data_IF_050739326396
#
_entry.id   IF_050739326396
#
_cell.length_a   1.000
_cell.length_b   1.000
_cell.length_c   1.000
_cell.angle_alpha   90.00
_cell.angle_beta   90.00
_cell.angle_gamma   90.00
#
_symmetry.space_group_name_H-M   'P 1'
#
loop_
_entity.id
_entity.type
_entity.pdbx_description
1 polymer ?
#
# COMPACT_ATOMS: atom_id res chain seq x y z
N UNK A 1 -48.58 5.29 -2.17
CA UNK A 1 -47.92 5.17 -2.51
C UNK A 1 -46.56 4.79 -1.82
N UNK A 2 -46.23 4.72 -0.46
CA UNK A 2 -45.42 4.25 0.54
C UNK A 2 -44.31 2.95 1.05
N UNK A 3 -44.89 2.29 0.02
CA UNK A 3 -44.92 0.99 0.21
C UNK A 3 -43.27 0.50 0.01
N UNK A 4 -42.91 1.04 -1.48
CA UNK A 4 -41.59 0.60 -2.25
C UNK A 4 -40.48 1.36 -1.37
N UNK A 5 -40.63 2.43 -0.51
CA UNK A 5 -39.00 2.57 -0.02
C UNK A 5 -38.52 1.91 0.94
N UNK A 6 -39.33 0.99 1.66
CA UNK A 6 -38.97 0.08 3.05
C UNK A 6 -38.39 -1.23 2.61
N UNK A 7 -38.52 -1.36 1.05
CA UNK A 7 -37.70 -3.05 0.62
C UNK A 7 -36.62 -2.36 0.06
N UNK A 8 -35.94 -1.02 -0.12
CA UNK A 8 -34.78 -0.95 -0.51
C UNK A 8 -33.57 -0.93 0.32
N UNK A 9 -33.91 -0.31 1.29
CA UNK A 9 -33.12 0.01 2.75
C UNK A 9 -32.72 -1.38 3.25
N UNK A 10 -33.35 -2.57 3.59
CA UNK A 10 -33.49 -3.93 4.27
C UNK A 10 -32.44 -4.62 3.49
N UNK A 11 -33.04 -4.49 1.83
CA UNK A 11 -32.33 -5.58 1.20
C UNK A 11 -30.44 -4.58 0.69
N UNK A 12 -30.03 -3.46 1.03
CA UNK A 12 -29.04 -2.94 1.07
C UNK A 12 -28.12 -3.13 1.99
N UNK A 13 -28.70 -3.42 3.39
CA UNK A 13 -28.06 -3.73 4.26
C UNK A 13 -27.62 -5.33 4.50
N UNK A 14 -28.86 -6.03 4.04
CA UNK A 14 -29.05 -7.11 3.98
C UNK A 14 -27.62 -7.70 2.98
N UNK A 15 -27.53 -7.31 1.54
CA UNK A 15 -26.49 -7.23 1.02
C UNK A 15 -24.89 -6.55 0.97
N UNK A 16 -24.74 -5.80 2.11
CA UNK A 16 -23.97 -5.15 2.71
C UNK A 16 -23.14 -5.98 3.38
N UNK A 17 -24.16 -6.93 4.41
CA UNK A 17 -24.06 -7.86 5.54
C UNK A 17 -23.11 -9.25 4.67
N UNK A 18 -24.05 -9.77 4.02
CA UNK A 18 -23.51 -11.02 2.92
C UNK A 18 -22.36 -10.34 2.22
N UNK A 19 -21.80 -9.58 2.01
CA UNK A 19 -20.21 -8.95 1.44
C UNK A 19 -19.34 -9.37 2.34
N UNK A 20 -20.22 -8.63 3.57
CA UNK A 20 -18.67 -8.61 4.92
C UNK A 20 -18.06 -10.01 5.20
N UNK A 21 -19.17 -11.06 5.01
CA UNK A 21 -19.45 -12.27 5.74
C UNK A 21 -18.51 -12.76 4.56
N UNK A 22 -18.32 -12.93 3.19
CA UNK A 22 -17.74 -13.63 2.29
C UNK A 22 -16.68 -13.03 2.14
N UNK A 23 -15.93 -11.63 2.27
CA UNK A 23 -14.97 -11.20 2.90
C UNK A 23 -14.39 -11.34 3.93
N UNK A 24 -14.35 -11.96 4.91
CA UNK A 24 -13.99 -12.28 6.50
C UNK A 24 -12.62 -13.98 5.83
N UNK A 25 -13.31 -14.83 5.45
CA UNK A 25 -12.47 -15.74 4.82
C UNK A 25 -11.53 -15.68 3.87
N UNK A 26 -12.03 -15.10 2.94
CA UNK A 26 -10.85 -14.53 2.07
C UNK A 26 -9.80 -13.86 2.90
N UNK A 27 -10.53 -12.55 3.40
CA UNK A 27 -9.23 -11.75 4.41
C UNK A 27 -8.30 -12.37 5.15
N UNK A 28 -8.79 -13.38 5.76
CA UNK A 28 -7.91 -14.48 7.06
C UNK A 28 -7.40 -14.99 6.19
N UNK A 29 -7.26 -16.05 4.80
CA UNK A 29 -6.65 -16.64 4.18
C UNK A 29 -5.43 -16.10 3.88
N UNK A 30 -5.47 -14.72 2.85
CA UNK A 30 -4.93 -13.30 3.03
C UNK A 30 -3.87 -13.26 3.80
N UNK A 31 -4.09 -13.04 5.04
CA UNK A 31 -3.46 -13.06 6.13
C UNK A 31 -2.85 -13.86 6.43
N UNK A 32 -2.85 -14.90 6.54
CA UNK A 32 -2.56 -16.04 7.04
C UNK A 32 -1.15 -16.24 5.77
N UNK A 33 -1.56 -16.38 4.33
CA UNK A 33 -0.55 -16.44 3.10
C UNK A 33 0.58 -15.07 3.46
N UNK A 34 0.16 -14.23 4.03
CA UNK A 34 1.01 -12.69 4.23
C UNK A 34 2.07 -13.64 5.70
N UNK A 35 1.42 -13.57 6.74
CA UNK A 35 2.61 -14.07 7.55
C UNK A 35 3.64 -15.47 7.35
N UNK A 36 2.78 -16.19 5.89
CA UNK A 36 3.43 -17.53 5.93
C UNK A 36 4.89 -16.78 5.04
N UNK A 37 4.35 -15.83 4.38
CA UNK A 37 5.24 -15.65 3.26
C UNK A 37 7.23 -14.57 4.41
N UNK A 38 6.36 -13.50 5.19
CA UNK A 38 6.81 -13.25 6.31
C UNK A 38 7.79 -14.00 6.94
N UNK A 39 7.73 -15.38 7.81
CA UNK A 39 8.30 -16.70 8.01
C UNK A 39 8.53 -16.83 7.11
N UNK A 40 8.89 -17.30 5.53
CA UNK A 40 9.40 -17.66 4.61
C UNK A 40 10.76 -17.03 4.81
N UNK A 41 10.11 -15.44 4.75
CA UNK A 41 12.07 -14.45 4.42
C UNK A 41 12.71 -14.96 5.62
N UNK A 42 12.12 -15.16 6.90
CA UNK A 42 13.12 -14.54 8.33
C UNK A 42 13.44 -15.89 8.01
N UNK A 43 13.00 -17.29 8.44
CA UNK A 43 13.54 -18.98 8.36
C UNK A 43 14.17 -18.94 7.09
N UNK A 44 15.25 -19.53 7.28
CA UNK A 44 15.95 -20.33 6.69
C UNK A 44 15.65 -22.39 6.80
N UNK A 45 15.23 -22.71 5.78
CA UNK A 45 14.58 -23.88 6.12
C UNK A 45 15.63 -25.12 5.22
N UNK A 46 15.16 -26.28 5.90
CA UNK A 46 15.63 -27.56 4.70
C UNK A 46 14.91 -28.01 3.58
N UNK A 47 15.18 -28.40 2.22
CA UNK A 47 14.18 -29.05 1.38
C UNK A 47 12.79 -27.92 0.91
N UNK A 48 11.85 -28.60 0.57
CA UNK A 48 11.31 -27.84 -0.08
C UNK A 48 11.09 -26.39 0.45
N UNK A 49 10.90 -26.17 1.87
CA UNK A 49 11.84 -24.62 2.26
C UNK A 49 12.42 -23.77 1.85
N UNK A 50 13.84 -24.47 1.21
CA UNK A 50 14.89 -23.82 1.12
C UNK A 50 14.76 -23.44 -0.19
N UNK A 51 13.94 -24.46 -1.12
CA UNK A 51 13.95 -23.93 -2.69
C UNK A 51 12.97 -22.83 -2.48
N UNK A 52 11.71 -22.57 -1.81
CA UNK A 52 10.83 -21.93 -2.01
C UNK A 52 11.00 -20.20 -1.40
N UNK A 53 12.26 -20.38 0.14
CA UNK A 53 12.95 -19.38 0.65
C UNK A 53 13.98 -18.55 -1.08
N UNK A 54 14.75 -19.57 -1.26
CA UNK A 54 15.57 -19.13 -2.52
C UNK A 54 14.68 -18.37 -3.87
N UNK A 55 13.51 -19.27 -4.79
CA UNK A 55 12.91 -18.38 -5.06
C UNK A 55 12.65 -17.01 -4.82
N UNK A 56 12.07 -16.92 -3.64
CA UNK A 56 11.24 -15.86 -2.91
C UNK A 56 12.86 -14.49 -3.10
N UNK A 57 13.53 -14.82 -2.82
CA UNK A 57 14.57 -14.11 -2.54
C UNK A 57 15.32 -13.50 -3.92
N UNK A 58 15.29 -14.97 -4.65
CA UNK A 58 15.95 -14.74 -6.08
C UNK A 58 15.00 -13.74 -7.00
N UNK A 59 13.84 -13.41 -6.96
CA UNK A 59 12.55 -12.64 -7.40
C UNK A 59 12.44 -11.38 -7.14
N UNK A 60 12.44 -11.53 -5.45
CA UNK A 60 12.30 -9.83 -5.04
C UNK A 60 13.80 -9.57 -3.79
N UNK A 61 14.62 -10.15 -3.69
CA UNK A 61 15.44 -9.94 -2.63
C UNK A 61 15.24 -9.57 -1.75
N UNK A 62 15.87 -8.15 -1.01
CA UNK A 62 15.19 -7.71 0.10
C UNK A 62 13.87 -6.97 -0.05
N UNK A 63 13.00 -7.08 -1.23
CA UNK A 63 11.94 -6.70 -1.26
C UNK A 63 11.08 -8.15 -0.76
N UNK A 64 11.23 -9.38 -0.30
CA UNK A 64 10.86 -10.47 0.09
C UNK A 64 10.42 -10.03 1.63
N UNK A 65 10.50 -9.12 2.40
CA UNK A 65 9.84 -8.35 3.67
C UNK A 65 9.26 -7.76 3.70
N UNK A 66 8.95 -6.98 2.46
CA UNK A 66 8.23 -5.71 2.55
C UNK A 66 7.06 -6.02 1.90
N UNK A 67 7.24 -7.57 0.91
CA UNK A 67 5.90 -8.32 0.80
C UNK A 67 5.14 -8.68 1.53
N UNK A 68 5.73 -9.28 1.95
CA UNK A 68 5.34 -10.14 3.17
C UNK A 68 3.93 -9.32 4.19
N UNK A 69 4.69 -7.97 4.16
CA UNK A 69 3.98 -6.93 5.23
C UNK A 69 3.15 -6.06 4.61
N UNK A 70 3.26 -6.52 3.23
CA UNK A 70 2.41 -5.69 1.85
C UNK A 70 1.08 -6.76 1.97
N UNK A 71 1.64 -7.60 1.71
CA UNK A 71 -0.05 -8.61 2.15
C UNK A 71 -0.81 -8.56 3.23
N UNK A 72 -0.03 -8.54 4.41
CA UNK A 72 -0.44 -8.63 5.43
C UNK A 72 -1.72 -7.12 6.05
N UNK A 73 -1.23 -6.39 5.57
CA UNK A 73 -1.99 -4.98 5.31
C UNK A 73 -2.97 -4.97 3.78
N UNK A 74 -2.98 -5.61 2.93
CA UNK A 74 -3.56 -5.56 2.05
C UNK A 74 -4.85 -6.41 2.58
N UNK A 75 -4.62 -7.63 3.62
CA UNK A 75 -5.47 -8.69 3.97
C UNK A 75 -6.24 -7.94 4.52
N UNK A 76 -5.79 -6.59 6.03
CA UNK A 76 -6.49 -5.35 6.63
C UNK A 76 -7.22 -4.88 5.35
N UNK A 77 -6.87 -4.85 5.23
CA UNK A 77 -7.54 -3.26 3.96
C UNK A 77 -8.91 -4.15 3.43
N UNK A 78 -8.50 -4.89 2.59
CA UNK A 78 -9.67 -5.94 2.29
C UNK A 78 -11.12 -6.17 3.48
N UNK A 79 -10.58 -6.70 4.24
CA UNK A 79 -11.73 -6.79 5.43
C UNK A 79 -12.45 -5.74 5.70
N UNK A 80 -11.80 -4.24 5.52
CA UNK A 80 -12.35 -3.19 6.14
C UNK A 80 -13.02 -2.18 4.88
N UNK A 81 -13.19 -2.72 3.57
CA UNK A 81 -13.85 -3.17 2.27
C UNK A 81 -13.48 -1.47 1.67
N UNK A 82 -11.60 -1.36 2.07
CA UNK A 82 -11.63 -0.15 0.79
C UNK A 82 -11.42 -0.29 -0.33
N UNK A 83 -10.73 0.37 -1.12
CA UNK A 83 -10.67 0.37 -2.93
C UNK A 83 -9.42 -0.63 -2.87
N UNK A 84 -8.99 -1.59 -3.31
CA UNK A 84 -8.23 -2.09 -3.52
C UNK A 84 -7.25 -2.02 -4.52
N UNK A 85 -8.00 -1.84 -5.57
CA UNK A 85 -6.83 -1.36 -6.88
C UNK A 85 -6.40 -0.59 -6.83
N UNK A 86 -6.06 0.77 -6.18
CA UNK A 86 -5.12 1.57 -5.85
C UNK A 86 -4.17 1.69 -4.80
N UNK A 87 -4.37 0.55 -3.95
CA UNK A 87 -3.80 0.10 -3.01
C UNK A 87 -2.73 -1.22 -3.30
N UNK A 88 -3.28 -1.64 -3.92
CA UNK A 88 -2.55 -2.77 -4.88
C UNK A 88 -1.23 -1.74 -5.43
N UNK A 89 -1.82 -1.45 -6.56
CA UNK A 89 -0.89 -0.22 -7.41
C UNK A 89 -0.09 -0.03 -6.71
N UNK A 90 0.11 0.61 -5.92
CA UNK A 90 0.59 1.63 -4.66
C UNK A 90 1.96 0.63 -4.21
N UNK A 91 1.51 -0.58 -3.84
CA UNK A 91 2.07 -1.05 -3.21
C UNK A 91 3.03 -2.34 -3.94
N UNK A 92 2.63 -2.37 -5.36
CA UNK A 92 3.73 -3.10 -6.44
C UNK A 92 4.64 -2.04 -6.91
N UNK A 93 3.79 -0.76 -7.05
CA UNK A 93 5.31 -0.04 -7.25
C UNK A 93 6.17 0.11 -6.42
N UNK A 94 5.73 0.56 -5.14
CA UNK A 94 6.61 0.57 -4.33
C UNK A 94 7.86 -0.73 -3.99
N UNK A 95 7.12 -1.65 -3.66
CA UNK A 95 8.19 -3.36 -4.14
C UNK A 95 9.62 -3.10 -5.47
N UNK A 96 8.69 -2.45 -6.44
CA UNK A 96 9.12 -2.40 -7.75
C UNK A 96 10.57 -1.53 -7.30
N UNK A 97 10.47 -0.44 -6.43
CA UNK A 97 11.00 0.93 -6.32
C UNK A 97 12.53 0.22 -5.58
N UNK A 98 11.85 -0.22 -4.57
CA UNK A 98 12.52 -0.60 -3.61
C UNK A 98 14.04 -1.61 -4.03
N UNK A 99 12.95 -2.71 -4.42
CA UNK A 99 13.96 -3.91 -5.46
C UNK A 99 15.09 -2.99 -6.60
N UNK A 100 14.35 -2.07 -7.46
CA UNK A 100 15.49 -1.36 -8.63
C UNK A 100 16.36 -0.34 -7.32
N UNK A 101 16.00 0.30 -6.73
CA UNK A 101 16.98 1.13 -6.23
C UNK A 101 18.17 0.06 -5.63
N UNK A 102 17.90 -0.99 -4.76
CA UNK A 102 19.00 -2.12 -4.22
C UNK A 102 20.17 -2.51 -5.25
N UNK A 103 19.32 -2.71 -6.88
CA UNK A 103 20.12 -3.22 -7.84
C UNK A 103 21.46 -2.23 -8.41
N UNK A 104 20.69 -0.82 -8.61
CA UNK A 104 21.23 0.43 -8.90
C UNK A 104 22.61 0.52 -8.15
N UNK A 105 22.17 0.63 -6.63
CA UNK A 105 23.05 0.72 -5.58
C UNK A 105 24.02 -0.66 -5.48
N UNK A 106 23.56 -1.64 -5.62
CA UNK A 106 24.59 -2.60 -5.91
C UNK A 106 25.92 -3.03 -6.58
N UNK A 107 27.00 -3.96 -6.23
CA UNK A 107 27.84 -3.84 -7.05
C UNK A 107 27.93 -4.77 -8.54
N UNK A 108 26.74 -4.92 -8.88
CA UNK A 108 26.66 -5.32 -10.40
C UNK A 108 27.04 -4.83 -11.30
N UNK A 109 28.31 -5.16 -12.08
CA UNK A 109 28.76 -4.67 -12.88
C UNK A 109 28.13 -4.82 -14.10
N UNK A 110 27.05 -3.78 -15.51
CA UNK A 110 26.37 -4.22 -16.48
C UNK A 110 27.79 -4.56 -17.68
N UNK A 111 28.66 -3.85 -17.23
CA UNK A 111 29.40 -3.96 -18.09
C UNK A 111 29.74 -5.50 -19.12
N UNK A 112 29.55 -5.41 -20.55
CA UNK A 112 29.36 -6.88 -21.12
C UNK A 112 28.67 -7.63 -21.00
N UNK A 113 27.35 -7.39 -20.00
CA UNK A 113 26.23 -8.60 -20.14
C UNK A 113 25.18 -8.39 -21.00
N UNK A 114 24.77 -8.99 -21.51
CA UNK A 114 23.36 -9.23 -22.21
C UNK A 114 22.26 -9.21 -20.98
N UNK A 115 21.29 -8.53 -21.28
CA UNK A 115 20.22 -8.57 -20.64
C UNK A 115 19.88 -9.59 -19.81
N UNK A 116 19.46 -11.01 -20.30
CA UNK A 116 19.56 -12.25 -20.31
C UNK A 116 20.86 -12.36 -18.78
N UNK A 117 21.92 -12.36 -19.44
CA UNK A 117 22.99 -12.32 -17.85
C UNK A 117 22.71 -11.49 -17.01
N UNK A 118 22.01 -10.16 -17.05
CA UNK A 118 22.26 -9.39 -15.98
C UNK A 118 20.87 -9.57 -15.12
N UNK A 119 19.95 -10.06 -15.59
CA UNK A 119 18.41 -11.13 -15.14
C UNK A 119 18.98 -12.26 -14.32
N UNK A 120 19.63 -13.39 -14.49
CA UNK A 120 19.97 -13.91 -14.22
C UNK A 120 21.19 -14.10 -13.39
N UNK A 121 22.23 -12.63 -13.24
CA UNK A 121 23.01 -12.56 -12.14
C UNK A 121 22.32 -11.88 -11.10
N UNK A 122 21.33 -11.21 -11.45
CA UNK A 122 20.20 -10.60 -10.39
C UNK A 122 19.32 -11.39 -9.45
N UNK A 123 19.01 -12.45 -10.02
CA UNK A 123 18.76 -13.72 -9.11
C UNK A 123 19.55 -13.94 -8.79
N UNK A 124 20.63 -14.83 -9.07
CA UNK A 124 21.71 -15.20 -8.13
C UNK A 124 22.24 -14.57 -7.19
N UNK A 125 22.38 -13.31 -7.44
CA UNK A 125 22.55 -12.38 -6.19
C UNK A 125 21.45 -11.97 -5.35
N UNK A 126 20.16 -12.16 -5.04
CA UNK A 126 18.95 -12.31 -4.74
C UNK A 126 18.94 -13.46 -3.52
N UNK A 127 19.37 -14.79 -4.67
CA UNK A 127 19.05 -16.05 -3.32
C UNK A 127 20.85 -16.23 -2.64
N UNK A 128 21.51 -15.29 -2.98
CA UNK A 128 22.84 -14.93 -1.90
C UNK A 128 23.39 -14.15 -1.12
N UNK A 129 22.72 -12.78 -1.35
CA UNK A 129 23.19 -11.62 -0.77
C UNK A 129 21.35 -11.41 -0.08
N UNK A 130 21.54 -11.35 1.10
CA UNK A 130 19.77 -10.46 1.55
C UNK A 130 19.87 -8.58 1.08
N UNK A 131 20.78 -8.22 1.06
CA UNK A 131 20.77 -6.92 0.73
C UNK A 131 21.22 -6.78 -1.12
N UNK A 132 19.73 -7.54 -1.78
CA UNK A 132 19.73 -8.09 -3.19
C UNK A 132 18.47 -7.30 -3.71
N UNK A 133 18.24 -6.65 -4.93
CA UNK A 133 16.75 -6.57 -5.18
C UNK A 133 16.01 -7.44 -6.57
N UNK A 134 16.96 -8.67 -6.46
CA UNK A 134 16.31 -9.79 -7.31
C UNK A 134 15.51 -9.58 -8.43
N UNK A 135 15.29 -10.53 -9.34
CA UNK A 135 15.17 -9.85 -10.63
C UNK A 135 13.77 -9.54 -11.05
N UNK A 136 13.30 -9.10 -10.05
CA UNK A 136 12.14 -8.12 -10.20
C UNK A 136 12.75 -6.29 -10.23
N UNK A 137 13.67 -6.58 -9.35
CA UNK A 137 14.96 -5.12 -9.14
C UNK A 137 14.99 -5.04 -10.55
N UNK A 138 15.87 -6.07 -11.70
CA UNK A 138 16.08 -5.81 -12.86
C UNK A 138 15.43 -4.84 -13.85
N UNK A 139 13.93 -5.57 -13.88
CA UNK A 139 12.48 -4.36 -14.04
C UNK A 139 12.97 -2.92 -14.43
N UNK A 140 13.24 -2.42 -13.26
CA UNK A 140 13.37 -0.78 -13.48
C UNK A 140 14.73 -0.50 -13.14
N UNK A 141 15.87 -1.28 -11.92
CA UNK A 141 17.00 -0.81 -11.52
C UNK A 141 17.60 -1.44 -12.99
N UNK A 142 18.07 -2.70 -13.36
CA UNK A 142 18.73 -3.41 -14.25
C UNK A 142 18.95 -3.03 -15.75
N UNK A 143 17.61 -2.19 -16.01
CA UNK A 143 17.40 -1.90 -17.11
C UNK A 143 17.92 0.18 -17.36
N UNK A 144 17.76 0.53 -16.32
CA UNK A 144 18.20 1.87 -16.53
C UNK A 144 20.01 1.40 -16.30
N UNK A 145 20.64 0.49 -15.75
CA UNK A 145 22.10 -0.02 -15.58
C UNK A 145 22.19 0.04 -17.09
N UNK A 146 21.46 -0.47 -17.49
CA UNK A 146 21.95 -1.22 -19.20
C UNK A 146 21.61 0.07 -19.69
N UNK A 147 20.63 0.91 -19.72
CA UNK A 147 20.44 2.01 -20.74
C UNK A 147 21.30 2.94 -20.66
N UNK A 148 21.21 3.50 -19.12
CA UNK A 148 22.22 5.22 -18.70
C UNK A 148 23.31 5.10 -18.36
N UNK A 149 23.45 3.60 -17.79
CA UNK A 149 24.91 3.17 -17.35
C UNK A 149 24.84 3.62 -15.65
N UNK A 150 25.61 3.61 -15.08
CA UNK A 150 25.89 3.56 -13.21
C UNK A 150 25.73 5.12 -13.03
N UNK A 151 26.29 5.97 -13.31
CA UNK A 151 26.22 7.55 -12.74
C UNK A 151 24.54 8.14 -13.18
N UNK A 152 24.30 7.95 -14.00
CA UNK A 152 23.23 8.25 -14.52
C UNK A 152 21.40 7.51 -14.06
N UNK A 153 22.10 6.27 -13.94
CA UNK A 153 21.30 5.51 -13.52
C UNK A 153 20.77 5.89 -12.04
N UNK A 154 22.07 5.39 -10.86
CA UNK A 154 21.79 6.44 -9.52
C UNK A 154 21.00 8.04 -9.83
N UNK A 155 21.17 8.81 -10.44
CA UNK A 155 20.94 10.36 -10.49
C UNK A 155 19.05 9.63 -10.81
N UNK A 156 18.70 9.34 -11.62
CA UNK A 156 17.73 8.84 -12.24
C UNK A 156 17.03 8.15 -10.91
N UNK A 157 17.47 7.15 -10.33
CA UNK A 157 17.01 6.47 -9.18
C UNK A 157 16.74 7.55 -8.33
N UNK A 158 17.37 8.33 -7.66
CA UNK A 158 17.30 9.11 -6.44
C UNK A 158 15.80 10.06 -6.36
N UNK A 159 16.07 10.47 -8.14
CA UNK A 159 14.98 10.87 -8.37
C UNK A 159 13.76 10.46 -8.30
N UNK A 160 13.42 8.94 -8.96
CA UNK A 160 12.55 8.45 -8.88
C UNK A 160 12.00 8.08 -7.80
N UNK A 161 12.94 8.01 -6.67
CA UNK A 161 12.38 7.43 -5.48
C UNK A 161 11.99 8.57 -4.68
N UNK A 162 12.70 9.70 -4.55
CA UNK A 162 11.97 10.68 -4.16
C UNK A 162 10.54 11.14 -4.65
N UNK A 163 10.11 11.16 -5.99
CA UNK A 163 9.07 11.24 -6.48
C UNK A 163 8.05 10.23 -6.55
N UNK A 164 8.35 8.96 -6.65
CA UNK A 164 7.33 7.50 -5.80
C UNK A 164 7.26 7.16 -4.57
N UNK A 165 7.90 7.52 -3.91
CA UNK A 165 8.06 8.02 -2.26
C UNK A 165 6.95 8.98 -1.72
N UNK A 166 6.82 10.56 -2.58
CA UNK A 166 5.43 11.49 -2.49
C UNK A 166 4.23 10.71 -3.20
N UNK A 167 4.45 10.11 -4.45
CA UNK A 167 3.33 9.29 -4.83
C UNK A 167 2.74 8.29 -3.61
N UNK A 168 3.31 7.59 -3.19
CA UNK A 168 3.42 6.21 -2.03
C UNK A 168 2.52 6.42 -1.32
N UNK A 169 2.97 8.05 -0.37
CA UNK A 169 2.55 8.34 1.15
C UNK A 169 1.71 9.36 0.96
N UNK A 170 0.92 9.75 -0.35
CA UNK A 170 0.32 10.86 -0.57
C UNK A 170 0.25 12.06 -0.27
N UNK A 171 1.84 12.75 -0.37
CA UNK A 171 2.31 13.66 0.37
C UNK A 171 2.61 14.72 -0.27
N UNK A 172 2.10 16.09 -0.36
CA UNK A 172 2.62 16.84 -1.98
C UNK A 172 3.95 17.41 -1.76
N UNK A 173 4.73 18.15 -2.72
CA UNK A 173 6.21 18.75 -2.72
C UNK A 173 6.09 19.54 -1.53
N UNK A 174 5.12 20.15 -1.53
CA UNK A 174 4.86 21.65 -0.72
C UNK A 174 4.75 21.14 1.00
N UNK A 175 4.35 19.88 0.97
CA UNK A 175 4.70 19.46 2.69
C UNK A 175 5.88 18.93 3.11
N UNK A 176 6.35 18.39 2.04
CA UNK A 176 7.68 17.86 2.22
C UNK A 176 8.49 19.63 2.39
N UNK A 177 8.76 20.02 1.60
CA UNK A 177 9.14 21.43 1.41
C UNK A 177 8.98 22.26 2.88
N UNK A 178 8.00 22.31 3.56
CA UNK A 178 7.79 22.76 5.09
C UNK A 178 8.18 22.12 6.01
N UNK A 179 8.37 20.76 5.71
CA UNK A 179 9.03 19.38 6.57
C UNK A 179 10.70 20.09 6.64
N UNK A 180 11.41 20.06 5.34
CA UNK A 180 12.34 20.36 5.32
C UNK A 180 12.77 21.65 5.88
N UNK A 181 11.91 22.74 5.40
CA UNK A 181 12.73 24.00 6.08
C UNK A 181 12.65 23.93 7.86
N UNK A 182 11.90 23.12 8.38
CA UNK A 182 11.30 23.12 9.65
C UNK A 182 12.37 22.38 10.36
N UNK A 183 13.03 21.08 9.66
CA UNK A 183 14.14 20.57 9.89
C UNK A 183 15.47 21.47 9.90
N UNK A 184 15.89 22.39 8.91
CA UNK A 184 16.76 23.45 8.68
C UNK A 184 16.76 24.73 9.64
N UNK A 185 15.58 25.05 10.06
CA UNK A 185 15.43 26.52 10.36
C UNK A 185 14.32 26.35 11.98
N UNK A 186 14.85 25.56 12.70
CA UNK A 186 14.99 25.38 14.07
C UNK A 186 13.44 24.71 14.37
N UNK A 187 13.41 23.52 15.30
CA UNK A 187 13.15 22.24 15.44
C UNK A 187 11.59 22.81 15.97
N UNK A 188 11.60 23.73 16.68
CA UNK A 188 10.27 24.21 18.12
C UNK A 188 8.97 24.56 17.25
N UNK A 189 9.08 25.68 16.53
CA UNK A 189 8.02 26.68 16.36
C UNK A 189 7.59 26.42 15.33
N UNK A 190 8.03 25.27 14.18
CA UNK A 190 7.31 25.25 12.99
C UNK A 190 6.61 24.04 13.20
N UNK A 191 7.16 22.71 13.82
CA UNK A 191 6.67 21.42 13.79
C UNK A 191 4.97 21.65 14.69
N UNK A 192 5.00 23.03 15.61
CA UNK A 192 3.82 22.77 16.49
C UNK A 192 2.37 23.79 14.99
N UNK A 193 3.24 24.35 14.42
CA UNK A 193 1.88 24.93 13.32
C UNK A 193 1.48 23.74 11.98
N UNK A 194 2.45 22.95 12.13
CA UNK A 194 2.55 21.96 11.05
C UNK A 194 1.42 20.25 11.90
N UNK A 195 1.39 20.54 13.17
CA UNK A 195 0.46 19.79 14.12
C UNK A 195 -1.10 20.29 14.27
N UNK A 196 -0.86 21.54 14.05
CA UNK A 196 -1.97 22.19 14.29
C UNK A 196 -2.45 22.08 12.75
N UNK A 197 -2.15 22.43 11.76
CA UNK A 197 -2.71 22.25 10.09
C UNK A 197 -3.50 20.75 9.84
N UNK A 198 -2.33 19.84 10.50
CA UNK A 198 -3.32 18.36 10.55
C UNK A 198 -4.08 18.29 11.43
N UNK A 199 -4.32 18.65 12.99
CA UNK A 199 -5.35 18.88 13.46
C UNK A 199 -6.58 19.45 13.22
N UNK A 200 -6.27 20.38 12.59
CA UNK A 200 -7.62 21.52 11.72
C UNK A 200 -8.48 20.29 10.78
N UNK A 201 -7.23 20.31 10.03
CA UNK A 201 -7.89 19.13 8.64
C UNK A 201 -8.59 17.87 9.24
N UNK A 202 -7.93 17.40 10.04
CA UNK A 202 -8.67 16.18 10.77
C UNK A 202 -10.01 16.42 11.53
N UNK A 203 -9.90 17.61 12.42
CA UNK A 203 -11.37 18.49 12.63
C UNK A 203 -12.34 18.37 11.39
N UNK A 204 -11.94 19.23 10.77
CA UNK A 204 -12.44 19.76 9.65
C UNK A 204 -13.61 18.15 8.75
N UNK A 205 -12.66 17.13 8.77
CA UNK A 205 -13.23 15.87 7.94
C UNK A 205 -14.12 15.13 9.51
N UNK A 206 -13.70 15.41 10.36
CA UNK A 206 -14.73 14.77 11.84
C UNK A 206 -16.04 15.45 11.05
N UNK A 207 -16.07 16.93 11.52
CA UNK A 207 -17.17 17.73 11.14
C UNK A 207 -18.06 17.31 9.98
N UNK A 208 -17.34 17.10 8.71
CA UNK A 208 -18.01 16.91 7.96
C UNK A 208 -18.77 15.47 7.96
N UNK A 209 -18.02 14.45 8.42
CA UNK A 209 -18.48 13.24 9.37
C UNK A 209 -19.67 12.83 9.78
N UNK A 210 -19.80 14.19 10.91
CA UNK A 210 -20.27 14.12 11.98
C UNK A 210 -22.17 14.79 11.12
N UNK A 211 -21.58 15.76 10.20
CA UNK A 211 -22.76 16.70 9.55
C UNK A 211 -23.38 15.66 8.87
N UNK A 212 -22.80 14.12 7.91
CA UNK A 212 -23.03 13.67 7.00
C UNK A 212 -23.90 12.35 8.40
N UNK A 213 -23.61 12.24 9.48
CA UNK A 213 -24.39 11.61 10.34
C UNK A 213 -25.76 12.26 10.94
N UNK A 214 -25.67 13.74 10.81
CA UNK A 214 -26.69 14.17 11.29
C UNK A 214 -27.86 14.38 10.43
N UNK A 215 -27.58 14.04 9.36
CA UNK A 215 -28.33 14.21 7.97
C UNK A 215 -28.80 13.09 8.10
N UNK A 216 -28.18 11.97 8.46
CA UNK A 216 -28.56 10.35 8.05
C UNK A 216 -29.59 9.87 9.15
N UNK A 217 -29.32 10.12 10.41
CA UNK A 217 -30.05 10.59 11.55
C UNK A 217 -31.58 11.48 11.07
N UNK A 218 -31.25 12.35 10.78
CA UNK A 218 -32.50 13.58 10.76
C UNK A 218 -33.69 12.41 9.69
N UNK A 219 -32.67 12.24 8.19
CA UNK A 219 -33.40 11.03 7.15
C UNK A 219 -34.24 9.88 8.09
N UNK A 220 -33.56 9.22 8.58
CA UNK A 220 -34.62 8.04 9.65
C UNK A 220 -35.47 8.66 10.45
N UNK A 221 -35.18 9.68 11.43
CA UNK A 221 -36.24 10.08 12.22
C UNK A 221 -37.53 10.90 11.53
N UNK A 222 -37.55 11.39 10.24
CA UNK A 222 -38.45 11.90 9.28
C UNK A 222 -39.18 10.73 8.75
N UNK A 223 -38.56 9.47 8.37
CA UNK A 223 -39.35 8.20 7.76
C UNK A 223 -39.73 7.89 9.04
N UNK A 224 -39.18 7.44 10.11
CA UNK A 224 -40.12 6.82 11.29
C UNK A 224 -41.62 8.01 11.53
N UNK A 225 -41.51 9.15 11.62
CA UNK A 225 -42.20 9.69 12.12
C UNK A 225 -43.71 10.03 10.99
N UNK A 226 -42.94 9.69 9.39
CA UNK A 226 -44.27 9.49 8.75
C UNK A 226 -45.06 8.05 8.39
N UNK A 227 -44.22 6.99 8.96
CA UNK A 227 -45.22 5.83 8.77
C UNK A 227 -45.70 5.60 10.44
N UNK A 228 -45.39 6.68 11.44
CA UNK A 228 -46.31 6.64 12.26
C UNK A 228 -47.51 7.36 11.95
N UNK A 229 -47.30 8.01 11.59
CA UNK A 229 -48.70 9.22 11.36
C UNK A 229 -49.45 8.52 10.41
N UNK A 230 -49.02 7.88 9.08
CA UNK A 230 -49.66 6.81 8.63
C UNK A 230 -50.28 5.43 9.45
N UNK A 231 -49.74 5.07 10.58
CA UNK A 231 -50.23 4.16 11.01
C UNK A 231 -51.26 4.27 12.41
N UNK A 232 -51.15 5.82 12.72
CA UNK A 232 -52.43 6.16 13.80
C UNK A 232 -53.79 6.38 12.42
N UNK A 233 -53.45 7.15 11.12
CA UNK A 233 -54.71 7.21 10.80
C UNK A 233 -55.25 6.76 9.61
N UNK A 234 -55.54 5.46 10.37
CA UNK A 234 -55.90 3.96 9.54
C UNK A 234 -56.81 3.60 10.25
#
# INVERSE_FOLDING_TARGET
>A
MATKKRKSTTRRTAARRKKAEQRLPAGLGTLFGGLLLMVLAFVQGDSVWRVLHDVLFGLFGCGSFVLGAAVCCLAVLYTRGEELLSRILKLVLGLVFVCGTVIVFSDIQPQGLSALQMLSACYANGVNAWLSGGAIGFVLGGVLLLLCGRPAANLIMIVLLLCGSLYIFDVTPAEVWVWLCAVTGGIHARGAAFAEQRAARRAERAAIRQAEREIDEEYDETEDEQLLRWYFHR
#
